data_IF_119396871534
#
_entry.id   IF_119396871534
#
_cell.length_a   1.000
_cell.length_b   1.000
_cell.length_c   1.000
_cell.angle_alpha   90.00
_cell.angle_beta   90.00
_cell.angle_gamma   90.00
#
_symmetry.space_group_name_H-M   'P 1'
#
loop_
_entity.id
_entity.type
_entity.pdbx_description
1 polymer ?
#
# COMPACT_ATOMS: atom_id res chain seq x y z
N UNK A 1 -1.02 32.89 -7.70
CA UNK A 1 -2.18 31.48 -8.52
C UNK A 1 -2.10 30.33 -8.01
N UNK A 2 -2.43 29.51 -8.39
CA UNK A 2 -2.50 28.03 -8.28
C UNK A 2 -2.13 27.66 -9.38
N UNK A 3 -0.99 26.50 -9.56
CA UNK A 3 -0.74 26.35 -10.80
C UNK A 3 -0.36 24.67 -10.97
N UNK A 4 -0.26 23.82 -11.81
CA UNK A 4 -0.14 22.38 -11.77
C UNK A 4 1.14 22.17 -11.30
N UNK A 5 1.74 22.74 -10.46
CA UNK A 5 3.35 22.38 -9.53
C UNK A 5 2.71 22.25 -8.09
N UNK A 6 1.56 22.90 -7.72
CA UNK A 6 0.92 23.16 -6.37
C UNK A 6 0.25 21.87 -6.13
N UNK A 7 -0.07 20.72 -6.84
CA UNK A 7 -0.87 19.56 -6.30
C UNK A 7 -0.01 18.01 -6.63
N UNK A 8 -0.06 17.29 -5.82
CA UNK A 8 -0.18 16.19 -5.93
C UNK A 8 -1.31 14.92 -6.44
N UNK A 9 -0.99 14.36 -7.73
CA UNK A 9 -2.45 13.64 -8.18
C UNK A 9 -1.73 12.25 -8.12
N UNK A 10 -3.01 11.43 -7.13
CA UNK A 10 -2.66 9.76 -6.95
C UNK A 10 -3.94 9.37 -8.13
N UNK A 11 -3.27 7.58 -8.27
CA UNK A 11 -4.09 6.90 -9.03
C UNK A 11 -4.50 6.51 -7.33
N UNK A 12 -6.06 5.94 -8.09
CA UNK A 12 -6.99 5.06 -6.80
C UNK A 12 -6.17 3.90 -6.35
N UNK A 13 -6.45 3.41 -5.07
CA UNK A 13 -5.93 3.00 -4.44
C UNK A 13 -6.58 2.21 -3.23
N UNK A 14 -6.58 1.39 -2.88
CA UNK A 14 -8.11 0.64 -2.00
C UNK A 14 -7.61 -0.09 -1.19
N UNK A 15 -7.52 -0.12 0.45
CA UNK A 15 -7.33 -0.49 1.61
C UNK A 15 -8.57 -0.49 2.51
N UNK A 16 -8.52 -1.76 3.60
CA UNK A 16 -9.57 -1.96 4.49
C UNK A 16 -9.27 -1.39 5.79
N UNK A 17 -8.21 -0.88 5.93
CA UNK A 17 -8.09 -0.27 7.48
C UNK A 17 -8.00 1.49 7.37
N UNK A 18 -7.47 1.85 6.10
CA UNK A 18 -7.33 3.46 6.55
C UNK A 18 -8.40 3.97 5.07
N UNK A 19 -8.55 4.06 4.19
CA UNK A 19 -9.63 4.03 3.49
C UNK A 19 -11.18 3.44 3.37
N UNK A 20 -11.04 2.12 4.01
CA UNK A 20 -12.17 1.24 4.07
C UNK A 20 -13.19 1.03 2.68
N UNK A 21 -12.42 0.89 1.71
CA UNK A 21 -13.01 1.26 0.20
C UNK A 21 -12.50 -0.35 -0.14
N UNK A 22 -12.34 -1.57 0.28
CA UNK A 22 -11.69 -2.55 -0.08
C UNK A 22 -12.94 -3.34 -0.70
N UNK A 23 -14.00 -3.51 -0.62
CA UNK A 23 -15.10 -3.65 -1.20
C UNK A 23 -15.87 -3.32 -2.51
N UNK A 24 -15.21 -2.14 -2.80
CA UNK A 24 -15.76 -1.06 -4.04
C UNK A 24 -15.36 -1.23 -5.39
N UNK A 25 -14.44 -2.19 -5.29
CA UNK A 25 -13.62 -2.63 -6.64
C UNK A 25 -13.20 -1.59 -7.34
N UNK A 26 -12.86 -0.02 -7.03
CA UNK A 26 -12.95 1.02 -7.58
C UNK A 26 -11.58 0.92 -8.42
N UNK A 27 -10.65 0.16 -8.58
CA UNK A 27 -9.69 -0.23 -9.73
C UNK A 27 -10.32 -0.95 -10.81
N UNK A 28 -11.24 -1.73 -10.62
CA UNK A 28 -11.99 -2.23 -11.84
C UNK A 28 -12.78 -1.60 -12.35
N UNK A 29 -13.02 -0.25 -12.24
CA UNK A 29 -14.48 0.50 -12.41
C UNK A 29 -13.53 1.41 -13.19
N UNK A 30 -12.67 1.76 -13.47
CA UNK A 30 -11.73 2.40 -14.48
C UNK A 30 -10.74 2.02 -15.18
N UNK A 31 -10.67 2.50 -16.90
CA UNK A 31 -10.18 2.54 -17.52
C UNK A 31 -8.47 2.16 -17.39
N UNK A 32 -7.57 1.10 -17.50
CA UNK A 32 -6.03 1.59 -17.32
C UNK A 32 -5.04 2.34 -18.51
N UNK A 33 -5.99 2.41 -19.72
CA UNK A 33 -5.26 3.18 -20.69
C UNK A 33 -5.62 4.99 -20.10
N UNK A 34 -7.06 5.12 -20.08
CA UNK A 34 -7.72 6.73 -19.47
C UNK A 34 -6.85 6.70 -18.40
N UNK A 35 -6.44 5.94 -17.42
CA UNK A 35 -5.53 6.75 -16.45
C UNK A 35 -4.43 6.76 -16.67
N UNK A 36 -3.93 5.89 -17.38
CA UNK A 36 -1.96 6.34 -17.80
C UNK A 36 -2.17 7.50 -18.32
N UNK A 37 -2.83 7.74 -19.70
CA UNK A 37 -2.96 8.80 -20.31
C UNK A 37 -3.25 10.31 -19.38
N UNK A 38 -3.83 10.48 -18.43
CA UNK A 38 -4.66 11.06 -18.12
C UNK A 38 -3.04 11.48 -17.10
N UNK A 39 -2.42 10.60 -16.34
CA UNK A 39 -1.55 10.71 -15.70
C UNK A 39 -0.47 11.06 -16.33
N UNK A 40 -0.15 11.26 -17.36
CA UNK A 40 1.44 11.02 -18.45
C UNK A 40 0.88 12.46 -18.72
N UNK A 41 -0.04 12.82 -19.22
CA UNK A 41 -1.08 14.24 -19.21
C UNK A 41 -0.24 15.35 -18.37
N UNK A 42 -0.77 15.39 -17.05
CA UNK A 42 -0.11 15.59 -15.75
C UNK A 42 1.05 15.91 -15.58
N UNK A 43 1.99 15.17 -15.92
CA UNK A 43 2.90 14.94 -15.94
C UNK A 43 3.71 15.99 -16.90
N UNK A 44 3.49 15.93 -18.04
CA UNK A 44 3.58 16.65 -19.00
C UNK A 44 3.50 18.28 -18.82
N UNK A 45 2.42 18.57 -18.30
CA UNK A 45 1.89 19.71 -17.84
C UNK A 45 2.91 20.42 -16.68
N UNK A 46 3.12 19.26 -15.73
CA UNK A 46 4.44 19.61 -14.96
C UNK A 46 5.16 20.48 -15.31
N UNK A 47 5.77 19.89 -16.71
CA UNK A 47 7.19 20.08 -17.36
C UNK A 47 8.23 19.58 -16.96
N UNK A 48 9.59 20.61 -16.67
CA UNK A 48 10.50 19.98 -15.75
C UNK A 48 10.89 20.03 -14.04
N UNK A 49 11.63 19.29 -13.48
CA UNK A 49 11.48 19.36 -12.18
C UNK A 49 12.12 20.50 -11.58
N UNK A 50 11.97 21.27 -10.64
CA UNK A 50 12.51 22.26 -10.36
C UNK A 50 12.97 22.21 -8.64
N UNK A 51 12.63 20.78 -7.97
CA UNK A 51 13.04 20.78 -6.62
C UNK A 51 13.03 19.21 -6.28
N UNK A 52 13.64 19.02 -5.34
CA UNK A 52 13.53 17.56 -4.97
C UNK A 52 12.12 16.56 -4.96
N UNK A 53 11.65 17.11 -4.23
CA UNK A 53 9.85 17.00 -4.48
C UNK A 53 9.77 16.75 -5.70
N UNK A 54 9.85 17.26 -6.56
CA UNK A 54 9.10 17.78 -7.57
C UNK A 54 9.83 16.37 -8.84
N UNK A 55 11.25 16.22 -8.63
CA UNK A 55 11.83 14.85 -9.02
C UNK A 55 11.18 13.44 -8.39
N UNK A 56 10.96 13.53 -7.13
CA UNK A 56 10.20 11.63 -6.92
C UNK A 56 8.93 12.16 -7.46
N UNK A 57 8.12 13.35 -7.31
CA UNK A 57 6.65 13.35 -8.08
C UNK A 57 6.87 12.93 -9.87
N UNK A 58 7.95 13.96 -10.36
CA UNK A 58 8.10 12.78 -11.61
C UNK A 58 8.46 11.27 -11.62
N UNK A 59 9.46 10.83 -10.87
CA UNK A 59 10.13 9.50 -11.18
C UNK A 59 8.77 8.58 -10.62
N UNK A 60 8.00 8.66 -9.76
CA UNK A 60 6.54 8.46 -9.51
C UNK A 60 5.47 8.27 -10.70
N UNK A 61 4.82 9.49 -11.09
CA UNK A 61 4.22 9.52 -12.41
C UNK A 61 4.70 8.73 -13.63
N UNK A 62 5.89 8.92 -13.87
CA UNK A 62 6.51 7.81 -14.69
C UNK A 62 6.29 6.33 -14.92
N UNK A 63 6.14 6.02 -13.59
CA UNK A 63 5.56 4.48 -13.48
C UNK A 63 4.63 3.91 -12.89
N UNK A 64 3.72 4.78 -12.77
CA UNK A 64 2.00 4.78 -13.05
C UNK A 64 1.98 3.83 -14.11
N UNK A 65 1.96 4.35 -15.49
CA UNK A 65 1.74 3.05 -16.64
C UNK A 65 2.19 1.60 -16.03
N UNK A 66 3.35 1.41 -15.55
CA UNK A 66 3.85 0.52 -15.26
C UNK A 66 3.12 -0.65 -14.29
N UNK A 67 2.66 0.30 -13.07
CA UNK A 67 2.24 -0.27 -12.11
C UNK A 67 0.57 -0.33 -12.58
N UNK A 68 -0.20 0.22 -13.42
CA UNK A 68 -1.29 -0.01 -13.79
C UNK A 68 -1.57 -1.25 -14.87
N UNK A 69 -0.14 -1.18 -15.83
CA UNK A 69 -0.13 -2.45 -16.49
C UNK A 69 0.08 -4.43 -15.88
N UNK A 70 0.96 -4.27 -14.60
CA UNK A 70 1.55 -5.36 -14.32
C UNK A 70 0.69 -5.62 -13.12
N UNK A 71 0.15 -4.59 -12.06
CA UNK A 71 -0.63 -4.45 -10.64
C UNK A 71 0.37 -5.02 -9.65
N UNK A 72 1.53 -5.05 -10.25
CA UNK A 72 2.73 -4.82 -9.39
C UNK A 72 3.35 -3.60 -8.60
N UNK A 73 4.13 -3.35 -7.35
CA UNK A 73 4.66 -1.94 -7.58
C UNK A 73 6.23 -2.19 -8.46
N UNK A 74 6.53 -1.10 -8.71
CA UNK A 74 7.53 -0.83 -10.19
C UNK A 74 8.94 -0.93 -9.45
N UNK A 75 9.11 -0.90 -8.09
CA UNK A 75 10.05 -0.77 -7.28
C UNK A 75 10.02 -1.50 -5.91
N UNK A 76 11.02 -2.23 -5.40
CA UNK A 76 10.74 -2.66 -4.20
C UNK A 76 10.46 -2.16 -3.26
N UNK A 77 9.42 -1.95 -2.08
CA UNK A 77 9.05 -1.54 -1.37
C UNK A 77 9.58 -1.29 0.21
N UNK A 78 9.43 0.10 0.69
CA UNK A 78 10.38 0.11 1.69
C UNK A 78 9.66 0.28 3.31
N UNK A 79 8.76 -0.10 2.98
CA UNK A 79 6.92 -0.48 4.44
C UNK A 79 8.26 -1.27 5.25
N UNK A 80 7.82 -1.09 6.46
CA UNK A 80 8.87 -1.83 7.50
C UNK A 80 10.66 -1.76 7.38
N UNK A 81 11.17 -0.74 6.58
CA UNK A 81 12.55 -0.58 6.24
C UNK A 81 12.71 0.47 6.39
N UNK A 82 12.24 1.66 6.31
CA UNK A 82 12.31 3.10 6.14
C UNK A 82 10.88 3.73 7.13
N UNK A 83 10.00 3.22 6.82
CA UNK A 83 8.79 3.93 7.88
C UNK A 83 7.53 2.42 8.20
N UNK A 84 6.57 2.91 9.37
CA UNK A 84 5.52 2.33 9.28
C UNK A 84 4.21 2.82 9.64
N UNK A 85 3.19 2.70 9.77
CA UNK A 85 1.88 3.46 9.55
C UNK A 85 1.43 3.10 11.09
N UNK A 86 1.00 3.99 11.97
CA UNK A 86 0.34 4.53 13.19
C UNK A 86 -1.00 4.70 13.34
N UNK A 87 -2.10 4.21 13.38
CA UNK A 87 -3.48 4.55 13.42
C UNK A 87 -3.69 4.81 15.05
N UNK A 88 -4.99 6.24 14.70
CA UNK A 88 -5.21 6.85 15.71
C UNK A 88 -5.69 6.01 17.18
N UNK A 89 -5.79 4.74 17.61
CA UNK A 89 -5.55 3.96 18.20
C UNK A 89 -4.16 3.63 18.90
N UNK A 90 -3.38 3.12 18.00
CA UNK A 90 -1.87 3.45 18.63
C UNK A 90 -1.50 1.80 17.87
N UNK A 91 -2.22 1.05 17.10
CA UNK A 91 -1.80 0.35 16.45
C UNK A 91 -0.85 0.29 15.40
N UNK A 92 0.45 -0.13 15.32
CA UNK A 92 1.43 0.09 14.28
C UNK A 92 0.75 -1.13 12.97
N UNK A 93 1.01 -1.32 11.64
CA UNK A 93 0.72 -1.64 10.50
C UNK A 93 2.76 -1.26 9.78
N UNK A 94 2.68 -1.74 8.91
CA UNK A 94 3.71 -2.01 8.19
C UNK A 94 3.34 -0.27 7.02
N UNK A 95 2.22 0.07 6.51
CA UNK A 95 1.86 0.91 6.01
C UNK A 95 -0.05 0.97 5.63
N UNK A 96 -0.10 2.49 5.17
CA UNK A 96 -1.74 2.46 5.03
C UNK A 96 -2.47 1.78 4.14
N UNK A 97 -2.02 1.01 3.89
CA UNK A 97 -2.56 -0.34 2.30
C UNK A 97 -2.12 -1.76 3.14
N UNK A 98 -1.43 -2.89 3.31
CA UNK A 98 -1.37 -3.94 4.17
C UNK A 98 -2.04 -3.77 5.58
N UNK A 99 -3.31 -4.55 5.38
CA UNK A 99 -3.88 -4.58 6.85
C UNK A 99 -3.08 -5.90 8.07
N UNK A 100 -2.03 -5.59 7.82
CA UNK A 100 -1.20 -6.62 8.79
C UNK A 100 -0.86 -5.95 9.92
N UNK A 101 -1.50 -5.49 11.28
CA UNK A 101 -1.34 -5.34 12.37
C UNK A 101 -0.04 -6.44 13.02
N UNK A 102 1.48 -5.55 13.14
CA UNK A 102 2.25 -5.80 13.83
C UNK A 102 2.52 -5.38 15.30
N UNK A 103 1.52 -4.51 16.07
CA UNK A 103 2.24 -4.58 17.34
C UNK A 103 0.73 -3.27 17.69
N UNK A 104 1.16 -3.26 19.15
CA UNK A 104 0.09 -2.04 19.68
C UNK A 104 1.33 -0.85 20.18
N UNK A 105 1.40 0.55 20.23
CA UNK A 105 2.08 1.29 21.47
C UNK A 105 1.84 1.26 22.72
N UNK A 106 0.34 1.14 22.94
CA UNK A 106 -0.17 0.74 24.37
C UNK A 106 0.34 -0.78 25.12
N UNK A 107 0.99 -1.49 24.37
CA UNK A 107 1.23 -2.87 24.86
C UNK A 107 2.90 -2.49 25.02
N UNK A 108 3.18 -1.61 24.91
CA UNK A 108 4.85 -1.46 24.34
C UNK A 108 5.18 -0.56 25.05
N UNK A 109 4.53 0.60 26.42
CA UNK A 109 4.39 1.17 26.91
C UNK A 109 5.01 2.84 25.76
N UNK A 110 4.50 2.43 24.95
CA UNK A 110 4.97 3.69 23.83
C UNK A 110 6.08 3.41 23.50
N UNK A 111 6.79 2.63 23.28
CA UNK A 111 8.58 2.84 22.63
C UNK A 111 7.97 1.37 21.34
N UNK A 112 8.46 2.33 20.32
CA UNK A 112 8.22 1.81 19.27
C UNK A 112 9.16 0.72 18.29
N UNK A 113 10.58 0.63 19.07
CA UNK A 113 11.87 -0.18 19.09
C UNK A 113 11.17 -1.69 19.31
N UNK A 114 10.35 -1.93 20.24
CA UNK A 114 10.36 -3.32 20.68
C UNK A 114 9.35 -3.86 19.30
N UNK A 115 8.74 -3.17 19.05
CA UNK A 115 7.59 -3.71 17.84
C UNK A 115 8.50 -3.59 16.43
N UNK A 116 9.27 -2.69 16.46
CA UNK A 116 10.02 -2.21 15.07
C UNK A 116 11.14 -3.78 14.92
N UNK A 117 11.74 -3.79 16.01
CA UNK A 117 12.76 -5.15 16.27
C UNK A 117 12.18 -6.48 16.37
N UNK A 118 10.97 -6.47 16.16
CA UNK A 118 10.42 -7.74 16.31
C UNK A 118 10.59 -8.56 15.53
N UNK A 119 10.21 -10.01 15.49
CA UNK A 119 10.51 -11.16 14.27
C UNK A 119 9.54 -11.01 13.34
N UNK A 120 8.27 -10.96 13.97
CA UNK A 120 7.00 -10.13 13.47
C UNK A 120 7.04 -9.28 12.16
N UNK A 121 7.85 -8.12 12.61
CA UNK A 121 8.03 -6.87 11.70
C UNK A 121 9.25 -7.84 10.70
N UNK A 122 9.89 -8.02 11.45
CA UNK A 122 11.78 -8.60 10.40
C UNK A 122 10.72 -9.29 9.18
N UNK A 123 9.64 -10.33 9.62
CA UNK A 123 9.09 -11.39 8.89
C UNK A 123 8.23 -10.74 7.44
N UNK A 124 7.73 -9.38 7.87
CA UNK A 124 6.73 -8.97 7.60
C UNK A 124 7.62 -7.95 6.39
N UNK A 125 8.73 -7.36 6.80
CA UNK A 125 9.89 -6.59 5.78
C UNK A 125 9.70 -7.99 4.55
N UNK A 126 10.46 -9.22 5.04
CA UNK A 126 10.67 -9.73 3.76
C UNK A 126 9.43 -10.38 2.95
N UNK A 127 8.54 -10.17 3.56
CA UNK A 127 6.89 -10.50 2.73
C UNK A 127 6.88 -9.49 1.73
N UNK A 128 7.32 -8.19 2.33
CA UNK A 128 6.68 -7.13 1.62
C UNK A 128 7.87 -6.81 0.13
N UNK A 129 8.82 -7.30 1.05
CA UNK A 129 10.48 -7.35 -0.34
C UNK A 129 10.07 -8.70 -1.43
N UNK A 130 9.31 -9.48 -1.07
CA UNK A 130 9.32 -10.54 -1.88
C UNK A 130 7.84 -10.41 -2.44
N UNK A 131 7.01 -9.16 -2.41
CA UNK A 131 5.85 -8.96 -3.34
C UNK A 131 4.73 -9.20 -2.87
N UNK A 132 4.85 -9.94 -1.71
CA UNK A 132 3.70 -10.89 -1.08
C UNK A 132 2.82 -9.79 -0.44
N UNK A 133 2.95 -8.38 -0.52
CA UNK A 133 1.76 -7.34 0.00
C UNK A 133 0.57 -7.31 -0.78
N UNK A 134 -0.42 -6.21 -0.79
CA UNK A 134 -1.15 -6.06 -1.66
C UNK A 134 -1.07 -5.37 -3.29
N UNK A 135 0.18 -5.06 -2.99
CA UNK A 135 0.66 -4.28 -4.15
C UNK A 135 0.29 -2.81 -4.56
N UNK A 136 0.67 -1.67 -3.73
CA UNK A 136 0.21 -0.45 -4.09
C UNK A 136 1.05 0.32 -4.37
N UNK A 137 0.43 1.76 -5.14
CA UNK A 137 1.06 2.69 -5.82
C UNK A 137 1.12 3.57 -5.07
N UNK A 138 1.25 4.33 -4.18
CA UNK A 138 0.84 5.61 -3.43
C UNK A 138 2.16 6.22 -3.05
N UNK A 139 1.91 7.58 -3.20
CA UNK A 139 3.41 8.61 -3.21
C UNK A 139 3.75 8.40 -1.77
N UNK A 140 3.21 7.54 -0.37
CA UNK A 140 3.14 7.58 0.54
C UNK A 140 4.71 6.40 0.57
N UNK A 141 3.99 5.14 0.24
CA UNK A 141 4.78 4.09 0.23
C UNK A 141 6.08 4.93 -1.29
N UNK A 142 5.54 5.01 -2.41
CA UNK A 142 6.24 5.55 -3.95
C UNK A 142 7.75 6.17 -3.62
N UNK A 143 7.45 7.01 -2.70
CA UNK A 143 8.60 8.37 -2.91
C UNK A 143 9.66 8.00 -1.74
N UNK A 144 9.15 7.65 -0.39
CA UNK A 144 10.52 7.05 0.33
C UNK A 144 11.24 5.46 -0.43
N UNK A 145 10.30 4.48 -1.64
CA UNK A 145 10.65 3.56 -2.02
C UNK A 145 11.85 3.99 -3.57
N UNK A 146 11.14 5.02 -3.91
CA UNK A 146 12.34 5.36 -5.14
C UNK A 146 13.45 6.02 -4.73
N UNK A 147 13.64 6.78 -3.53
CA UNK A 147 14.77 7.54 -2.55
C UNK A 147 15.23 6.26 -2.31
N UNK A 148 15.11 5.46 -1.33
CA UNK A 148 15.71 4.14 -0.90
C UNK A 148 16.07 3.14 -2.02
N UNK A 149 15.40 3.10 -3.36
CA UNK A 149 15.80 2.26 -4.34
C UNK A 149 17.51 3.24 -4.94
N UNK A 150 17.42 4.15 -5.06
CA UNK A 150 18.48 5.10 -5.13
C UNK A 150 20.24 4.70 -4.97
N UNK A 151 20.06 3.89 -3.99
CA UNK A 151 21.25 4.03 -2.59
C UNK A 151 21.05 2.66 -3.00
N UNK A 152 20.63 1.44 -3.15
CA UNK A 152 20.54 -0.40 -3.11
C UNK A 152 20.43 -0.59 -4.78
N UNK A 153 21.72 -1.37 -4.55
CA UNK A 153 21.65 -2.34 -5.96
C UNK A 153 21.08 -3.86 -6.40
N UNK A 154 20.16 -3.40 -4.94
CA UNK A 154 18.74 -4.92 -4.59
C UNK A 154 17.40 -4.59 -5.56
N UNK A 155 17.37 -3.37 -6.31
CA UNK A 155 16.40 -2.81 -7.09
C UNK A 155 15.78 -4.03 -7.95
N UNK A 156 14.65 -4.88 -7.95
CA UNK A 156 14.67 -5.76 -8.65
C UNK A 156 14.94 -5.39 -10.42
N UNK A 157 15.48 -6.17 -11.05
CA UNK A 157 15.90 -6.52 -12.28
C UNK A 157 14.42 -6.81 -12.71
N UNK A 158 13.98 -6.45 -14.04
CA UNK A 158 12.68 -6.30 -14.33
C UNK A 158 12.67 -7.79 -15.01
N UNK A 159 12.90 -8.90 -14.49
CA UNK A 159 11.97 -10.28 -14.57
C UNK A 159 10.71 -10.17 -14.90
N UNK A 160 9.96 -10.13 -15.71
CA UNK A 160 8.45 -10.40 -15.69
C UNK A 160 8.68 -11.97 -15.15
N UNK A 161 7.71 -11.64 -14.11
CA UNK A 161 7.36 -12.80 -13.69
C UNK A 161 6.49 -13.53 -14.63
N UNK A 162 6.94 -14.80 -14.92
CA UNK A 162 6.78 -15.94 -16.02
C UNK A 162 4.97 -16.36 -15.33
N UNK A 163 3.94 -16.15 -16.34
CA UNK A 163 2.77 -16.28 -16.10
C UNK A 163 2.39 -17.36 -15.58
N UNK A 164 1.72 -17.81 -14.18
CA UNK A 164 1.06 -18.98 -13.83
C UNK A 164 0.07 -18.40 -13.34
N UNK A 165 -1.25 -18.33 -14.34
CA UNK A 165 -2.96 -18.05 -14.01
C UNK A 165 -3.25 -18.86 -13.35
N UNK A 166 -3.27 -19.45 -12.36
CA UNK A 166 -3.69 -20.60 -11.17
C UNK A 166 -3.41 -20.53 -10.45
N UNK A 167 -4.18 -19.86 -9.54
CA UNK A 167 -4.75 -20.05 -8.19
C UNK A 167 -5.32 -18.86 -7.77
N UNK A 168 -6.57 -18.47 -7.96
CA UNK A 168 -7.60 -17.72 -7.16
C UNK A 168 -8.62 -18.45 -6.84
N UNK A 169 -8.56 -19.47 -5.79
CA UNK A 169 -9.75 -20.38 -5.82
C UNK A 169 -9.42 -21.50 -3.80
N UNK A 170 -8.66 -20.60 -3.12
CA UNK A 170 -8.91 -21.70 -1.71
C UNK A 170 -8.96 -21.26 -0.69
N UNK A 171 -9.84 -20.12 -0.29
CA UNK A 171 -9.94 -19.32 0.86
C UNK A 171 -11.53 -19.84 1.42
N UNK A 172 -12.07 -20.51 0.69
CA UNK A 172 -13.76 -21.31 1.47
C UNK A 172 -13.69 -22.09 2.66
N UNK A 173 -12.57 -22.03 3.24
CA UNK A 173 -13.03 -23.67 4.20
C UNK A 173 -11.75 -23.11 5.76
N UNK A 174 -11.70 -22.33 6.06
CA UNK A 174 -11.43 -21.60 7.51
C UNK A 174 -12.24 -20.34 8.10
N UNK A 175 -13.25 -20.72 8.09
CA UNK A 175 -14.17 -19.84 9.11
C UNK A 175 -15.37 -21.05 9.57
N UNK A 176 -15.13 -21.99 10.30
CA UNK A 176 -16.04 -22.64 11.68
C UNK A 176 -15.47 -23.04 13.03
N UNK A 177 -15.47 -22.12 13.69
CA UNK A 177 -15.12 -22.04 15.12
C UNK A 177 -15.94 -21.22 16.06
N UNK A 178 -17.11 -21.95 16.34
CA UNK A 178 -17.85 -21.41 17.75
C UNK A 178 -18.30 -19.95 17.81
N UNK A 179 -19.26 -19.91 17.88
CA UNK A 179 -20.33 -18.77 18.35
C UNK A 179 -21.42 -19.87 19.83
N UNK A 180 -20.32 -20.01 20.50
CA UNK A 180 -21.57 -20.46 21.54
C UNK A 180 -21.94 -19.43 22.47
N UNK A 181 -22.98 -19.61 22.60
CA UNK A 181 -23.75 -18.55 23.66
C UNK A 181 -24.01 -17.27 24.01
N UNK A 182 -24.95 -16.51 23.58
CA UNK A 182 -25.68 -15.78 23.95
C UNK A 182 -27.10 -15.77 24.28
N UNK A 183 -27.70 -15.84 24.92
CA UNK A 183 -29.40 -16.45 24.84
C UNK A 183 -30.13 -15.09 24.59
N UNK A 184 -30.99 -15.38 23.98
CA UNK A 184 -32.30 -14.37 23.79
C UNK A 184 -33.13 -14.65 25.22
N UNK A 185 -33.45 -13.62 26.20
CA UNK A 185 -34.73 -13.13 26.61
C UNK A 185 -34.53 -11.88 26.84
N UNK A 186 -36.21 -11.63 26.35
CA UNK A 186 -37.24 -10.60 26.72
C UNK A 186 -36.06 -8.88 26.62
N UNK A 187 -37.15 -7.93 26.67
CA UNK A 187 -38.21 -7.18 26.66
C UNK A 187 -38.81 -6.16 26.07
N UNK A 188 -40.11 -6.37 25.87
CA UNK A 188 -40.99 -5.51 25.38
C UNK A 188 -41.00 -4.19 26.30
N UNK A 189 -41.74 -2.81 25.61
CA UNK A 189 -41.95 -1.50 26.21
C UNK A 189 -40.71 -0.57 26.27
N UNK A 190 -41.11 0.34 25.27
CA UNK A 190 -42.25 1.00 25.06
C UNK A 190 -42.01 2.03 23.62
#
# INVERSE_FOLDING_TARGET
ALTYNDYHVNIIHESEHFFGNAEEGLRKSVGKDDLSDAVEHYGKLRGLPKSPVSILERAYLKRVRNYLDTGKTPIRCQALSASCFVDPWGNVFPCTIYNKQIGSLRDSEYDLTWIWNSPEAEALQKEIWEYQCPQCWTPCEAYQSILGSMFRKDAPTGKKPSASVEDCRSTDRLFNVEQSGIGTESEKQA
#
